data_IF_657564869054
#
_entry.id   IF_657564869054
#
_cell.length_a   1.000
_cell.length_b   1.000
_cell.length_c   1.000
_cell.angle_alpha   90.00
_cell.angle_beta   90.00
_cell.angle_gamma   90.00
#
_symmetry.space_group_name_H-M   'P 1'
#
loop_
_entity.id
_entity.type
_entity.pdbx_description
1 polymer ?
#
# COMPACT_ATOMS: atom_id res chain seq x y z
N UNK A 1 14.08 -16.40 15.39
CA UNK A 1 14.63 -15.00 15.57
C UNK A 1 14.15 -13.69 15.35
N UNK A 2 12.80 -14.33 14.52
CA UNK A 2 12.35 -12.81 13.87
C UNK A 2 11.25 -12.25 15.04
N UNK A 3 11.64 -10.66 14.73
CA UNK A 3 11.14 -9.66 15.20
C UNK A 3 9.84 -9.98 14.89
N UNK A 4 8.61 -9.42 15.74
CA UNK A 4 7.28 -9.34 15.27
C UNK A 4 7.28 -8.14 14.23
N UNK A 5 6.57 -8.33 13.59
CA UNK A 5 5.47 -7.25 12.88
C UNK A 5 6.05 -6.62 11.75
N UNK A 6 7.27 -8.10 11.26
CA UNK A 6 7.68 -8.51 9.95
C UNK A 6 8.95 -7.94 9.78
N UNK A 7 9.91 -7.44 10.94
CA UNK A 7 10.75 -6.89 10.87
C UNK A 7 12.01 -7.33 10.14
N UNK A 8 11.65 -8.77 10.22
CA UNK A 8 13.17 -9.41 9.34
C UNK A 8 12.60 -10.45 7.65
N UNK A 9 11.28 -10.19 7.83
CA UNK A 9 10.63 -10.42 6.60
C UNK A 9 10.87 -9.76 5.37
N UNK A 10 11.42 -10.07 4.16
CA UNK A 10 11.59 -9.58 2.80
C UNK A 10 10.44 -8.90 1.57
N UNK A 11 9.89 -7.71 2.20
CA UNK A 11 8.66 -7.15 1.54
C UNK A 11 8.94 -7.14 0.11
N UNK A 12 8.47 -7.39 -1.04
CA UNK A 12 8.20 -7.34 -2.24
C UNK A 12 7.35 -5.98 -2.89
N UNK A 13 7.60 -5.63 -3.23
CA UNK A 13 7.38 -4.25 -3.89
C UNK A 13 7.97 -3.09 -4.96
N UNK A 14 6.78 -2.75 -5.71
CA UNK A 14 7.79 -1.34 -6.62
C UNK A 14 7.66 -0.35 -5.78
N UNK A 15 8.58 0.71 -5.92
CA UNK A 15 8.66 2.29 -5.53
C UNK A 15 8.13 3.22 -6.49
N UNK A 16 7.48 2.90 -7.63
CA UNK A 16 6.85 2.96 -8.29
C UNK A 16 5.29 3.25 -8.27
N UNK A 17 4.69 4.02 -8.01
CA UNK A 17 2.92 3.70 -8.06
C UNK A 17 2.58 4.79 -8.89
N UNK A 18 1.29 4.39 -9.81
CA UNK A 18 0.87 5.47 -11.27
C UNK A 18 -0.67 5.42 -10.91
N UNK A 19 -1.27 6.84 -10.50
CA UNK A 19 -2.50 6.64 -10.37
C UNK A 19 -3.53 7.71 -11.63
N UNK A 20 -4.43 7.24 -12.41
CA UNK A 20 -5.29 7.25 -13.14
C UNK A 20 -6.41 7.93 -12.62
N UNK A 21 -6.23 9.13 -12.70
CA UNK A 21 -7.88 10.01 -11.97
C UNK A 21 -8.77 9.94 -13.08
N UNK A 22 -8.75 9.62 -14.30
CA UNK A 22 -9.90 8.89 -14.80
C UNK A 22 -10.56 7.94 -14.63
N UNK A 23 -10.00 6.91 -14.12
CA UNK A 23 -11.14 5.67 -13.73
C UNK A 23 -10.61 5.42 -12.24
N UNK A 24 -10.10 6.67 -11.33
CA UNK A 24 -9.50 6.40 -9.80
C UNK A 24 -8.78 5.28 -9.55
N UNK A 25 -8.45 4.68 -10.17
CA UNK A 25 -7.60 3.12 -10.37
C UNK A 25 -5.74 3.48 -9.83
N UNK A 26 -5.54 2.83 -9.02
CA UNK A 26 -3.98 2.92 -8.46
C UNK A 26 -3.43 1.62 -9.15
N UNK A 27 -2.10 1.68 -9.69
CA UNK A 27 -1.31 0.62 -10.24
C UNK A 27 0.36 0.65 -9.21
N UNK A 28 0.18 -0.47 -8.74
CA UNK A 28 1.27 -0.50 -7.69
C UNK A 28 1.52 -2.03 -7.73
N UNK A 29 2.56 -2.73 -6.76
CA UNK A 29 2.93 -3.60 -6.62
C UNK A 29 3.17 -3.93 -5.26
N UNK A 30 2.92 -4.42 -3.92
CA UNK A 30 2.94 -5.18 -3.11
C UNK A 30 3.05 -6.39 -2.91
N UNK A 31 3.42 -7.17 -2.83
CA UNK A 31 3.14 -8.51 -2.11
C UNK A 31 3.80 -8.76 -0.15
N UNK A 32 2.39 -9.59 0.40
CA UNK A 32 2.87 -9.85 1.04
C UNK A 32 3.47 -11.43 1.27
N UNK A 33 5.12 -11.66 1.76
CA UNK A 33 6.05 -12.88 1.51
C UNK A 33 5.26 -13.96 2.37
N UNK A 34 5.17 -15.07 1.27
CA UNK A 34 4.77 -16.92 2.07
C UNK A 34 5.12 -17.10 3.26
N UNK A 35 6.28 -16.59 3.43
CA UNK A 35 6.70 -17.28 5.02
C UNK A 35 6.33 -16.04 6.06
N UNK A 36 5.49 -14.88 5.42
CA UNK A 36 5.24 -14.39 6.76
C UNK A 36 4.11 -15.53 7.36
N UNK A 37 4.17 -14.42 8.51
CA UNK A 37 2.65 -15.34 9.62
C UNK A 37 1.90 -14.12 10.17
N UNK A 38 1.93 -13.05 9.24
CA UNK A 38 1.07 -11.83 9.76
C UNK A 38 0.36 -11.60 8.28
N UNK A 39 -0.60 -10.76 8.48
CA UNK A 39 -1.68 -10.23 7.49
C UNK A 39 -1.54 -9.25 7.22
N UNK A 40 -1.25 -8.28 6.32
CA UNK A 40 -1.09 -6.54 6.19
C UNK A 40 -1.74 -5.97 5.16
N UNK A 41 -2.19 -4.70 5.41
CA UNK A 41 -2.75 -3.79 4.52
C UNK A 41 -1.43 -3.04 4.41
N UNK A 42 -1.83 -2.72 3.15
CA UNK A 42 -0.84 -1.53 2.64
C UNK A 42 -1.77 -0.45 2.58
N UNK A 43 -1.39 0.70 2.97
CA UNK A 43 -1.92 2.29 2.48
C UNK A 43 -0.93 2.66 1.75
N UNK A 44 -1.42 4.02 1.14
CA UNK A 44 -0.78 4.97 0.07
C UNK A 44 -0.93 6.17 0.95
N UNK A 45 -0.04 7.18 1.30
CA UNK A 45 0.11 8.31 1.77
C UNK A 45 0.62 9.29 1.14
N UNK A 46 -0.07 10.51 0.74
CA UNK A 46 0.24 11.67 0.24
C UNK A 46 0.40 12.85 1.16
N UNK A 47 1.11 13.55 1.18
CA UNK A 47 0.56 15.03 2.05
C UNK A 47 -0.26 14.48 3.74
N UNK A 48 0.11 13.40 4.05
CA UNK A 48 -0.32 12.71 5.36
C UNK A 48 -2.00 12.59 5.32
N UNK A 49 -2.25 12.32 3.89
CA UNK A 49 -3.36 11.94 3.78
C UNK A 49 -3.45 10.21 3.19
N UNK A 50 -4.52 9.38 3.75
CA UNK A 50 -4.33 7.94 3.43
C UNK A 50 -5.06 8.37 1.88
N UNK A 51 -4.75 8.25 0.64
CA UNK A 51 -5.65 8.00 -0.17
C UNK A 51 -5.82 6.56 -1.01
N UNK A 52 -5.37 5.62 -0.78
CA UNK A 52 -5.66 4.05 -0.97
C UNK A 52 -5.49 3.42 0.33
N UNK A 53 -6.23 1.86 0.31
CA UNK A 53 -6.32 1.30 1.13
C UNK A 53 -6.57 -0.01 0.86
N UNK A 54 -5.55 -0.95 0.95
CA UNK A 54 -6.04 -2.29 0.73
C UNK A 54 -6.80 -3.46 2.23
N UNK A 55 -7.55 -3.89 1.39
CA UNK A 55 -8.18 -5.29 2.37
C UNK A 55 -6.60 -5.89 3.10
N UNK A 56 -6.74 -7.02 3.64
CA UNK A 56 -6.03 -7.84 4.03
C UNK A 56 -5.20 -8.40 3.40
N UNK A 57 -3.97 -8.87 3.23
CA UNK A 57 -3.11 -9.28 2.19
C UNK A 57 -2.73 -10.46 3.27
N UNK A 58 -3.24 -11.64 2.50
CA UNK A 58 -2.30 -13.14 3.50
C UNK A 58 -1.09 -13.09 2.61
N UNK A 59 -0.21 -14.07 3.41
CA UNK A 59 1.00 -14.28 3.12
C UNK A 59 1.08 -15.11 1.78
N UNK A 60 1.81 -14.93 1.12
CA UNK A 60 1.54 -15.53 -0.49
C UNK A 60 1.00 -14.50 -1.44
N UNK A 61 -0.04 -13.45 -1.01
CA UNK A 61 -0.88 -12.87 -1.41
C UNK A 61 -0.16 -11.38 -2.32
N UNK A 62 -0.76 -11.21 -3.22
CA UNK A 62 -0.06 -9.41 -3.64
C UNK A 62 -1.55 -8.90 -4.36
N UNK A 63 -1.25 -7.35 -4.47
CA UNK A 63 -1.78 -6.39 -4.96
C UNK A 63 -1.30 -5.48 -5.98
N UNK A 64 -1.75 -5.55 -7.27
CA UNK A 64 -1.27 -4.89 -8.42
C UNK A 64 -2.42 -3.50 -8.72
N UNK A 65 -3.52 -3.88 -8.18
CA UNK A 65 -4.27 -2.56 -8.62
C UNK A 65 -5.21 -2.62 -7.14
N UNK A 66 -5.55 -1.11 -7.18
CA UNK A 66 -6.50 -0.74 -5.56
C UNK A 66 -7.41 0.55 -6.49
N UNK A 67 -8.65 0.65 -5.63
CA UNK A 67 -9.09 1.62 -5.92
C UNK A 67 -8.83 2.96 -5.19
N UNK A 68 -8.86 4.48 -5.39
CA UNK A 68 -8.61 5.72 -4.66
C UNK A 68 -9.67 5.43 -3.61
N UNK A 69 -9.21 6.16 -2.73
CA UNK A 69 -10.57 5.87 -1.37
C UNK A 69 -11.56 7.41 -2.26
N UNK A 70 -12.49 7.50 -1.85
CA UNK A 70 -13.74 8.26 -1.72
C UNK A 70 -13.42 9.86 -1.82
N UNK A 71 -13.20 11.03 -2.49
CA UNK A 71 -12.97 11.82 -2.75
C UNK A 71 -11.51 12.34 -2.88
N UNK A 72 -10.59 10.92 -2.62
CA UNK A 72 -8.77 11.21 -3.15
C UNK A 72 -8.62 11.81 -4.31
N UNK A 73 -9.44 11.82 -5.17
CA UNK A 73 -9.40 12.27 -6.79
C UNK A 73 -9.19 13.91 -6.59
N UNK A 74 -10.16 14.44 -5.76
CA UNK A 74 -10.22 15.99 -5.49
C UNK A 74 -8.96 16.50 -4.67
N UNK A 75 -8.06 15.62 -4.26
CA UNK A 75 -6.74 16.14 -3.75
C UNK A 75 -5.39 16.03 -4.50
N UNK A 76 -5.85 15.54 -5.85
CA UNK A 76 -4.73 14.97 -5.95
C UNK A 76 -4.58 16.01 -8.14
N UNK A 77 -3.94 16.38 -8.20
CA UNK A 77 -3.69 16.72 -9.66
C UNK A 77 -2.56 15.83 -10.29
N UNK A 78 -2.69 15.96 -12.04
CA UNK A 78 -1.23 15.43 -12.61
C UNK A 78 0.17 15.89 -11.99
N UNK A 79 0.79 14.75 -11.72
CA UNK A 79 2.52 15.64 -11.27
C UNK A 79 2.60 13.93 -10.77
N UNK A 80 3.88 14.56 -10.54
CA UNK A 80 4.89 13.22 -9.71
C UNK A 80 4.72 13.89 -7.94
N UNK A 81 4.44 12.88 -7.02
CA UNK A 81 4.39 13.19 -5.76
C UNK A 81 5.47 12.03 -5.42
N UNK A 82 5.64 13.01 -3.81
CA UNK A 82 6.79 11.80 -2.50
C UNK A 82 5.97 11.16 -2.36
N UNK A 83 5.19 10.21 -2.02
CA UNK A 83 4.78 9.38 -1.11
C UNK A 83 5.10 8.47 0.10
N UNK A 84 4.31 7.39 0.14
CA UNK A 84 4.91 6.46 1.00
C UNK A 84 3.70 5.28 1.05
N UNK A 85 4.70 4.02 1.02
CA UNK A 85 3.42 2.66 1.61
C UNK A 85 3.81 2.73 3.12
N UNK A 86 2.14 2.70 3.54
CA UNK A 86 2.14 2.36 5.24
C UNK A 86 1.80 1.56 5.41
N UNK A 87 2.35 0.19 6.26
CA UNK A 87 2.39 -0.87 5.89
C UNK A 87 1.69 -1.83 7.44
N UNK A 88 0.60 -2.18 7.68
CA UNK A 88 -0.19 -2.32 9.28
C UNK A 88 -0.19 -4.27 8.79
N UNK A 89 0.22 -4.72 10.12
CA UNK A 89 0.07 -5.81 10.36
C UNK A 89 -0.61 -6.24 11.36
N UNK A 90 -1.05 -7.83 11.11
CA UNK A 90 -2.58 -8.43 11.93
C UNK A 90 -2.39 -9.52 12.18
N UNK A 91 -2.07 -10.05 13.05
CA UNK A 91 -2.40 -11.28 13.33
C UNK A 91 -3.19 -12.16 12.94
N UNK A 92 -2.74 -13.23 12.67
CA UNK A 92 -3.74 -14.17 11.91
C UNK A 92 -4.74 -15.13 12.26
N UNK A 93 -4.57 -15.39 13.80
CA UNK A 93 -5.10 -16.18 14.65
C UNK A 93 -6.00 -15.13 15.77
N UNK A 94 -5.85 -13.97 15.96
CA UNK A 94 -6.02 -13.05 16.82
C UNK A 94 -6.82 -11.89 15.96
N UNK A 95 -6.37 -11.48 14.86
CA UNK A 95 -7.27 -10.21 13.95
C UNK A 95 -6.06 -9.16 14.68
N UNK A 96 -5.51 -9.33 15.86
CA UNK A 96 -4.89 -8.16 16.67
C UNK A 96 -3.79 -7.30 15.88
N UNK A 97 -4.04 -5.73 15.70
CA UNK A 97 -2.94 -4.75 14.76
C UNK A 97 -1.57 -5.01 15.97
N UNK A 98 -0.73 -5.15 14.81
CA UNK A 98 0.48 -5.39 15.45
C UNK A 98 0.96 -3.70 16.21
N UNK A 99 1.51 -3.09 16.71
CA UNK A 99 2.32 -1.65 17.31
C UNK A 99 2.21 -1.36 16.42
N UNK A 100 4.17 -1.84 15.58
CA UNK A 100 4.51 -0.62 15.16
C UNK A 100 4.58 -1.16 13.47
N UNK A 101 4.32 0.32 12.60
CA UNK A 101 3.81 0.00 10.99
C UNK A 101 4.95 0.16 10.45
N UNK A 102 5.70 -0.29 9.16
CA UNK A 102 6.93 0.11 8.86
C UNK A 102 6.04 1.01 7.19
N UNK A 103 6.90 1.94 7.18
CA UNK A 103 6.50 2.94 6.02
C UNK A 103 8.17 2.92 5.26
N UNK A 104 7.49 2.86 4.02
CA UNK A 104 8.54 3.00 2.81
C UNK A 104 8.35 4.23 1.95
N UNK A 105 9.06 4.77 1.42
CA UNK A 105 8.59 6.03 0.44
C UNK A 105 8.62 5.21 -1.17
N UNK A 106 7.88 6.16 -1.96
CA UNK A 106 7.68 5.53 -2.99
C UNK A 106 7.28 6.84 -4.04
N UNK A 107 7.75 6.63 -5.04
CA UNK A 107 7.38 8.09 -6.43
C UNK A 107 5.91 7.78 -6.68
N UNK A 108 4.79 8.49 -6.74
CA UNK A 108 3.52 8.49 -6.89
C UNK A 108 3.38 9.34 -8.50
N UNK A 109 3.17 8.87 -9.30
CA UNK A 109 3.04 9.25 -11.10
C UNK A 109 0.95 9.73 -11.06
N UNK A 110 0.59 10.66 -10.68
CA UNK A 110 -0.80 10.96 -11.08
C UNK A 110 -0.78 11.58 -12.34
N UNK A 111 -2.16 10.60 -13.07
CA UNK A 111 -1.96 11.27 -14.46
C UNK A 111 -3.63 10.86 -14.90
N UNK A 112 -4.20 11.65 -16.03
CA UNK A 112 -5.27 11.44 -16.59
C UNK A 112 -5.39 10.45 -17.68
N UNK A 113 -5.14 9.59 -17.98
CA UNK A 113 -5.39 8.31 -19.13
C UNK A 113 -6.53 8.97 -19.75
N UNK A 114 -5.88 8.63 -21.28
CA UNK A 114 -7.02 8.85 -22.24
C UNK A 114 -7.47 7.69 -22.89
N UNK A 115 -8.77 7.67 -22.81
CA UNK A 115 -9.66 6.82 -23.34
C UNK A 115 -9.28 5.93 -24.64
#
# INVERSE_FOLDING_TARGET
DQPDGGGSVSLTYSKEVSIDLNKNIVSLLFANPGKSNQDMIVQIVIHDSVIVQSGLIKPGNQVKTLDLLDSSEKKLTEGIYDGKFNILYYDQINGEKAIVNTEIPVTVTVEKWLQ
#
